data_IF_846371403185
#
_entry.id   IF_846371403185
#
_cell.length_a   1.000
_cell.length_b   1.000
_cell.length_c   1.000
_cell.angle_alpha   90.00
_cell.angle_beta   90.00
_cell.angle_gamma   90.00
#
_symmetry.space_group_name_H-M   'P 1'
#
loop_
_entity.id
_entity.type
_entity.pdbx_description
1 polymer ?
#
# COMPACT_ATOMS: atom_id res chain seq x y z
N UNK A 1 5.45 -30.07 -12.46
CA UNK A 1 6.54 -28.95 -12.22
C UNK A 1 5.29 -27.93 -11.98
N UNK A 2 5.17 -27.39 -13.09
CA UNK A 2 4.68 -26.26 -12.72
C UNK A 2 3.34 -26.17 -11.99
N UNK A 3 2.45 -27.29 -11.59
CA UNK A 3 1.31 -27.42 -10.97
C UNK A 3 2.12 -27.65 -9.51
N UNK A 4 2.83 -27.81 -8.99
CA UNK A 4 3.05 -27.73 -7.29
C UNK A 4 3.45 -26.52 -7.38
N UNK A 5 4.08 -25.65 -8.10
CA UNK A 5 4.11 -24.18 -7.89
C UNK A 5 3.01 -23.04 -7.65
N UNK A 6 1.83 -23.70 -8.26
CA UNK A 6 0.46 -23.17 -8.61
C UNK A 6 0.10 -23.25 -6.97
N UNK A 7 0.13 -23.78 -6.37
CA UNK A 7 -0.05 -24.32 -4.84
C UNK A 7 0.86 -23.60 -3.81
N UNK A 8 1.46 -22.76 -4.11
CA UNK A 8 2.14 -22.12 -3.28
C UNK A 8 2.01 -20.32 -2.67
N UNK A 9 2.13 -20.01 -1.39
CA UNK A 9 1.93 -18.59 -1.56
C UNK A 9 3.20 -17.42 -1.34
N UNK A 10 3.46 -16.55 -2.23
CA UNK A 10 4.01 -15.33 -1.98
C UNK A 10 4.31 -14.62 -0.90
N UNK A 11 4.45 -14.23 0.11
CA UNK A 11 4.28 -13.22 1.07
C UNK A 11 5.56 -12.27 0.76
N UNK A 12 5.02 -10.90 0.51
CA UNK A 12 6.03 -9.97 0.56
C UNK A 12 5.27 -8.54 1.90
N UNK A 13 7.01 -8.73 2.81
CA UNK A 13 6.71 -7.83 3.69
C UNK A 13 7.27 -6.56 3.37
N UNK A 14 6.69 -5.33 3.61
CA UNK A 14 8.00 -4.21 3.33
C UNK A 14 7.68 -3.19 5.42
N UNK A 15 8.38 -4.35 5.96
CA UNK A 15 8.78 -3.90 7.39
C UNK A 15 9.47 -2.11 7.64
N UNK A 16 9.57 -1.67 8.50
CA UNK A 16 10.37 -0.33 9.06
C UNK A 16 11.94 -0.74 8.53
N UNK A 17 12.79 -1.67 8.52
CA UNK A 17 14.18 -1.56 8.65
C UNK A 17 14.36 -3.20 7.55
N UNK A 18 13.59 -3.52 7.14
CA UNK A 18 13.60 -4.47 6.26
C UNK A 18 12.40 -4.96 5.57
N UNK A 19 12.34 -5.22 3.91
CA UNK A 19 11.72 -5.99 3.13
C UNK A 19 11.70 -7.42 2.94
N UNK A 20 10.83 -8.03 3.32
CA UNK A 20 11.04 -9.63 3.05
C UNK A 20 10.52 -10.41 2.19
N UNK A 21 10.75 -11.64 1.33
CA UNK A 21 9.51 -12.48 0.87
C UNK A 21 9.95 -13.80 1.43
N UNK A 22 8.82 -14.15 1.63
CA UNK A 22 8.79 -15.40 2.20
C UNK A 22 7.57 -16.52 0.75
N UNK A 23 8.20 -17.67 0.34
CA UNK A 23 7.24 -18.60 -0.43
C UNK A 23 6.69 -19.88 0.52
N UNK A 24 5.69 -19.75 1.00
CA UNK A 24 5.33 -21.34 1.35
C UNK A 24 4.19 -21.66 0.68
N UNK A 25 4.27 -23.56 0.77
CA UNK A 25 3.10 -24.28 0.11
C UNK A 25 1.79 -23.99 0.80
N UNK A 26 1.01 -24.44 0.16
CA UNK A 26 -0.49 -24.71 0.65
C UNK A 26 -0.43 -25.10 2.46
N UNK A 27 0.15 -25.40 2.36
CA UNK A 27 -0.19 -25.88 3.97
C UNK A 27 1.10 -24.93 5.02
N UNK A 28 1.68 -23.93 4.42
CA UNK A 28 2.13 -23.05 5.37
C UNK A 28 3.66 -23.38 5.62
N UNK A 29 4.19 -24.58 4.88
CA UNK A 29 5.36 -24.84 5.03
C UNK A 29 6.60 -24.10 4.43
N UNK A 30 7.38 -23.11 4.77
CA UNK A 30 8.66 -22.47 4.19
C UNK A 30 9.05 -23.21 3.29
N UNK A 31 9.10 -22.59 2.03
CA UNK A 31 10.13 -23.43 0.74
C UNK A 31 11.42 -22.37 0.60
N UNK A 32 11.16 -21.21 1.20
CA UNK A 32 12.05 -20.20 0.40
C UNK A 32 11.83 -19.04 1.16
N UNK A 33 13.16 -18.31 1.50
CA UNK A 33 12.63 -16.85 2.14
C UNK A 33 13.62 -15.98 1.08
N UNK A 34 13.72 -14.84 0.79
CA UNK A 34 14.66 -13.42 0.74
C UNK A 34 14.53 -12.23 1.37
N UNK A 35 15.50 -11.31 1.73
CA UNK A 35 15.04 -10.11 2.05
C UNK A 35 15.85 -9.36 1.46
N UNK A 36 15.95 -7.97 2.10
CA UNK A 36 16.77 -6.43 1.86
C UNK A 36 16.48 -5.77 3.15
N UNK A 37 17.60 -5.01 3.46
CA UNK A 37 17.69 -4.44 4.47
C UNK A 37 17.71 -2.84 3.97
N UNK A 38 16.45 -1.93 4.94
CA UNK A 38 16.47 -0.86 4.00
C UNK A 38 15.91 0.42 5.26
N UNK A 39 16.75 1.47 4.87
CA UNK A 39 16.12 2.82 6.34
C UNK A 39 15.69 4.09 5.44
N UNK A 40 14.90 4.37 6.41
CA UNK A 40 13.88 5.37 6.37
C UNK A 40 15.06 6.76 6.38
N UNK A 41 14.44 7.46 5.49
CA UNK A 41 15.12 8.75 5.19
C UNK A 41 14.39 10.09 5.84
N UNK A 42 14.85 11.29 6.61
CA UNK A 42 14.32 12.39 7.04
C UNK A 42 14.63 13.93 6.25
N UNK A 43 13.77 14.22 5.35
CA UNK A 43 14.15 14.97 4.35
C UNK A 43 12.75 15.78 4.38
N UNK A 44 13.12 17.46 4.16
CA UNK A 44 12.06 18.42 4.16
C UNK A 44 11.20 18.26 5.16
N UNK A 45 11.49 17.61 6.23
CA UNK A 45 10.71 17.77 7.67
C UNK A 45 10.08 16.38 7.54
N UNK A 46 10.23 15.75 6.74
CA UNK A 46 9.13 14.58 7.14
C UNK A 46 10.35 13.13 6.83
N UNK A 47 9.90 11.91 7.58
CA UNK A 47 10.24 10.83 7.53
C UNK A 47 9.31 10.07 6.46
N UNK A 48 10.46 9.82 5.29
CA UNK A 48 10.31 9.24 4.29
C UNK A 48 10.70 7.71 3.95
N UNK A 49 10.58 7.27 2.56
CA UNK A 49 11.23 6.06 1.57
C UNK A 49 10.38 6.46 0.88
N UNK A 50 11.65 6.60 -0.91
CA UNK A 50 11.86 6.52 -2.04
C UNK A 50 10.96 5.34 -2.52
N UNK A 51 9.94 5.54 -3.43
CA UNK A 51 9.08 4.54 -4.12
C UNK A 51 10.63 3.64 -5.12
N UNK A 52 11.01 4.25 -5.71
CA UNK A 52 12.45 3.34 -6.14
C UNK A 52 13.24 2.74 -5.24
N UNK A 53 13.28 3.10 -3.67
CA UNK A 53 14.04 2.39 -2.84
C UNK A 53 13.08 0.98 -2.47
N UNK A 54 11.67 1.33 -2.19
CA UNK A 54 10.94 0.18 -2.22
C UNK A 54 10.90 -1.32 -3.47
N UNK A 55 11.00 -0.38 -4.66
CA UNK A 55 11.01 -1.56 -5.58
C UNK A 55 12.43 -2.02 -6.04
N UNK A 56 13.80 -1.12 -5.65
CA UNK A 56 14.72 -1.97 -5.55
C UNK A 56 14.46 -3.17 -4.51
N UNK A 57 14.24 -2.72 -3.43
CA UNK A 57 14.06 -3.83 -1.70
C UNK A 57 13.25 -4.76 -2.49
N UNK A 58 12.21 -4.22 -2.86
CA UNK A 58 11.35 -5.90 -2.90
C UNK A 58 11.86 -6.37 -3.89
N UNK A 59 12.25 -6.56 -5.47
CA UNK A 59 13.72 -6.80 -6.56
C UNK A 59 14.36 -7.66 -5.93
N UNK A 60 15.32 -7.27 -4.80
CA UNK A 60 16.53 -7.92 -4.14
C UNK A 60 15.64 -9.14 -3.34
N UNK A 61 14.70 -8.67 -2.46
CA UNK A 61 14.42 -9.77 -1.91
C UNK A 61 13.72 -11.24 -2.49
N UNK A 62 13.25 -10.49 -3.55
CA UNK A 62 12.52 -11.38 -4.62
C UNK A 62 13.45 -12.20 -5.27
N UNK A 63 14.80 -11.94 -5.43
CA UNK A 63 15.77 -12.41 -6.42
C UNK A 63 16.58 -13.59 -4.99
N UNK A 64 16.80 -12.69 -4.31
CA UNK A 64 16.80 -13.90 -3.10
C UNK A 64 16.23 -15.20 -2.56
N UNK A 65 14.92 -14.86 -2.46
CA UNK A 65 14.46 -16.04 -2.37
C UNK A 65 14.08 -17.04 -3.55
N UNK A 66 14.10 -16.43 -5.06
CA UNK A 66 14.16 -16.89 -6.04
C UNK A 66 15.60 -17.77 -6.08
N UNK A 67 16.51 -17.46 -5.83
CA UNK A 67 18.31 -18.08 -6.07
C UNK A 67 17.70 -19.19 -4.30
N UNK A 68 16.86 -18.63 -3.61
CA UNK A 68 16.95 -19.82 -2.05
C UNK A 68 16.52 -21.23 -2.50
N UNK A 69 14.99 -21.36 -3.54
CA UNK A 69 14.47 -21.52 -3.96
C UNK A 69 15.18 -22.67 -5.10
N UNK A 70 15.41 -22.08 -6.06
CA UNK A 70 16.46 -22.68 -6.91
C UNK A 70 17.70 -23.70 -6.36
N UNK A 71 18.19 -23.14 -5.49
CA UNK A 71 19.43 -23.70 -4.99
C UNK A 71 18.99 -24.77 -4.21
N UNK A 72 17.57 -25.24 -3.49
CA UNK A 72 17.28 -26.32 -2.46
C UNK A 72 16.20 -27.16 -3.37
N UNK A 73 15.82 -26.64 -4.78
CA UNK A 73 14.59 -27.55 -5.14
C UNK A 73 15.25 -27.96 -6.28
N UNK A 74 16.72 -27.64 -6.93
CA UNK A 74 16.94 -27.87 -8.71
C UNK A 74 16.08 -27.02 -9.45
N UNK A 75 14.82 -26.39 -9.37
CA UNK A 75 14.16 -25.75 -9.94
C UNK A 75 14.43 -24.17 -9.82
N UNK A 76 13.50 -23.89 -11.02
CA UNK A 76 13.35 -22.63 -11.17
C UNK A 76 12.14 -22.02 -10.73
N UNK A 77 11.79 -20.50 -9.85
CA UNK A 77 10.47 -20.18 -9.73
C UNK A 77 9.79 -19.69 -10.80
N UNK A 78 8.89 -20.50 -11.16
CA UNK A 78 8.21 -19.70 -12.96
C UNK A 78 6.91 -19.35 -12.17
N UNK A 79 5.98 -19.58 -11.47
CA UNK A 79 4.77 -19.23 -10.80
C UNK A 79 4.57 -19.66 -9.25
N UNK A 80 3.85 -18.50 -9.32
CA UNK A 80 3.33 -19.17 -7.44
C UNK A 80 1.35 -18.91 -7.23
N UNK A 81 0.67 -19.35 -6.46
CA UNK A 81 -0.21 -19.60 -6.51
C UNK A 81 -1.22 -17.90 -6.16
N UNK A 82 -0.36 -17.40 -5.12
CA UNK A 82 -1.19 -16.43 -4.69
C UNK A 82 -0.07 -15.53 -4.39
N UNK A 83 -0.23 -14.13 -4.38
CA UNK A 83 0.47 -13.06 -3.75
C UNK A 83 -0.04 -12.47 -2.41
N UNK A 84 0.59 -12.11 -1.11
CA UNK A 84 -0.23 -11.31 -0.53
C UNK A 84 1.03 -9.80 -0.37
N UNK A 85 0.37 -8.80 -0.16
CA UNK A 85 1.39 -7.78 0.47
C UNK A 85 1.04 -7.58 1.60
N UNK A 86 1.87 -7.46 2.62
CA UNK A 86 1.98 -6.64 3.47
C UNK A 86 2.69 -5.79 3.74
N UNK A 87 2.37 -4.30 4.56
CA UNK A 87 3.47 -2.95 4.21
C UNK A 87 3.02 -2.09 5.83
N UNK A 88 4.17 -1.28 6.16
CA UNK A 88 3.95 -0.82 7.44
C UNK A 88 2.62 0.46 6.81
N UNK A 89 1.20 0.31 7.99
CA UNK A 89 0.18 0.85 7.69
C UNK A 89 0.14 2.24 7.76
N UNK A 90 -0.67 3.01 7.65
CA UNK A 90 -0.74 4.41 7.46
C UNK A 90 0.41 5.27 6.69
N UNK A 91 -0.18 6.36 7.02
CA UNK A 91 1.12 7.03 6.48
C UNK A 91 0.27 8.20 4.94
N UNK A 92 0.56 8.78 4.07
CA UNK A 92 -0.24 9.66 3.24
C UNK A 92 0.84 9.47 1.72
N UNK A 93 0.59 8.88 1.26
CA UNK A 93 0.90 8.82 -0.41
C UNK A 93 -0.21 9.19 -1.11
N UNK A 94 0.07 10.05 -1.68
CA UNK A 94 -0.90 10.81 -3.11
C UNK A 94 -0.28 10.81 -4.06
N UNK A 95 -1.49 10.51 -5.16
CA UNK A 95 -0.96 10.31 -6.82
C UNK A 95 -1.92 11.34 -7.62
N UNK A 96 -1.79 11.65 -8.64
CA UNK A 96 -2.31 12.19 -9.78
C UNK A 96 -2.99 11.90 -10.43
N UNK A 97 -3.94 11.65 -11.44
CA UNK A 97 -4.37 11.11 -12.60
C UNK A 97 -3.64 10.51 -13.82
N UNK A 98 -2.49 10.93 -13.73
CA UNK A 98 -1.57 10.39 -14.85
C UNK A 98 -0.93 9.03 -13.85
N UNK A 99 -1.40 8.72 -12.30
CA UNK A 99 -0.47 7.70 -11.30
C UNK A 99 0.96 8.37 -10.97
N UNK A 100 0.97 9.93 -11.31
CA UNK A 100 2.78 10.62 -10.44
C UNK A 100 2.35 10.93 -9.42
N UNK A 101 3.79 10.54 -8.36
CA UNK A 101 3.51 10.51 -6.67
C UNK A 101 3.20 12.38 -7.10
N UNK A 102 2.23 12.87 -5.90
CA UNK A 102 2.32 14.49 -5.84
C UNK A 102 3.50 15.03 -4.66
N UNK A 103 3.93 14.27 -3.65
CA UNK A 103 4.61 14.42 -2.69
C UNK A 103 5.53 13.27 -2.02
N UNK A 104 6.69 13.31 -1.35
CA UNK A 104 7.26 12.68 -0.88
C UNK A 104 6.05 11.47 0.15
N UNK A 105 6.59 10.37 -0.20
CA UNK A 105 5.71 9.45 1.26
C UNK A 105 5.65 9.98 2.66
N UNK A 106 5.12 10.38 3.25
CA UNK A 106 4.87 10.71 4.61
C UNK A 106 4.36 9.42 5.20
N UNK A 107 5.33 8.84 6.37
CA UNK A 107 5.10 7.49 7.10
C UNK A 107 4.52 7.89 8.46
N UNK A 108 4.39 6.82 8.53
CA UNK A 108 3.31 6.52 10.15
C UNK A 108 4.04 7.49 11.53
N UNK A 109 5.60 7.60 11.13
CA UNK A 109 6.21 8.06 11.96
C UNK A 109 6.63 9.59 12.26
N UNK A 110 5.52 10.13 11.24
CA UNK A 110 5.69 11.54 11.21
C UNK A 110 4.05 11.92 12.16
N UNK A 111 4.66 13.18 12.89
CA UNK A 111 3.96 13.55 14.30
C UNK A 111 3.36 15.03 13.68
N UNK A 112 3.16 15.38 12.64
CA UNK A 112 3.08 17.09 11.90
C UNK A 112 1.64 17.35 11.87
N UNK A 113 1.29 16.12 12.37
CA UNK A 113 -0.78 16.24 11.95
C UNK A 113 -1.34 16.44 12.74
N UNK A 114 -1.05 16.87 13.99
CA UNK A 114 -1.60 17.42 15.58
C UNK A 114 -2.85 18.23 15.12
N UNK A 115 -3.10 19.13 14.71
CA UNK A 115 -4.35 20.13 14.15
C UNK A 115 -5.12 19.61 13.34
N UNK A 116 -4.87 18.70 12.26
CA UNK A 116 -5.79 17.89 11.58
C UNK A 116 -5.90 16.84 12.57
N UNK A 117 -5.85 16.46 13.00
CA UNK A 117 -6.20 14.59 13.98
C UNK A 117 -7.40 15.50 14.79
N UNK A 118 -7.21 16.29 15.61
CA UNK A 118 -8.13 16.99 16.62
C UNK A 118 -9.05 17.77 16.04
N UNK A 119 -9.27 18.15 14.88
CA UNK A 119 -10.29 18.77 14.16
C UNK A 119 -11.12 17.88 13.98
N UNK A 120 -10.37 16.96 13.00
CA UNK A 120 -11.47 15.54 12.47
C UNK A 120 -12.00 14.61 13.68
N UNK A 121 -11.28 14.52 14.78
CA UNK A 121 -11.55 14.03 15.90
C UNK A 121 -12.81 14.66 16.16
N UNK A 122 -12.77 15.68 16.43
CA UNK A 122 -13.84 16.98 17.16
C UNK A 122 -14.76 16.84 16.13
N UNK A 123 -14.65 16.66 15.27
CA UNK A 123 -15.93 16.77 13.82
C UNK A 123 -16.52 15.61 13.86
N UNK A 124 -15.93 14.29 13.91
CA UNK A 124 -16.32 13.47 13.52
C UNK A 124 -17.08 12.33 14.86
N UNK A 125 -16.69 13.16 16.12
CA UNK A 125 -16.88 12.58 17.44
C UNK A 125 -16.05 10.51 17.37
N UNK A 126 -14.91 10.95 16.40
CA UNK A 126 -14.39 9.44 16.79
C UNK A 126 -12.89 9.97 16.73
N UNK A 127 -11.71 9.42 17.06
CA UNK A 127 -10.36 9.41 17.40
C UNK A 127 -10.03 9.24 16.09
N UNK A 128 -9.40 10.26 15.55
CA UNK A 128 -8.18 9.96 14.55
C UNK A 128 -6.78 10.37 14.85
N UNK A 129 -5.94 9.39 15.15
CA UNK A 129 -4.93 9.01 15.25
C UNK A 129 -3.64 10.45 13.92
N UNK A 130 -3.16 11.21 14.47
CA UNK A 130 -2.30 12.08 13.70
C UNK A 130 -1.67 10.79 12.75
N UNK A 131 -1.11 9.80 12.79
CA UNK A 131 -0.22 8.80 11.74
C UNK A 131 -1.41 8.34 10.36
N UNK A 132 -2.77 8.39 10.55
CA UNK A 132 -3.75 8.26 9.61
C UNK A 132 -3.42 8.78 8.51
N UNK A 133 -3.79 8.66 7.14
CA UNK A 133 -3.70 8.92 5.93
C UNK A 133 -4.90 10.30 5.87
N UNK A 134 -5.72 10.26 6.31
CA UNK A 134 -6.96 11.24 6.20
C UNK A 134 -6.34 12.71 7.56
N UNK A 135 -5.51 12.58 8.51
CA UNK A 135 -5.02 13.21 9.11
C UNK A 135 -3.48 14.50 8.02
N UNK A 136 -3.34 13.41 7.71
CA UNK A 136 -2.30 13.86 7.01
C UNK A 136 -2.62 14.64 5.76
N UNK A 137 -3.59 13.94 5.06
CA UNK A 137 -4.44 14.84 3.73
C UNK A 137 -4.89 15.89 4.27
N UNK A 138 -5.69 16.35 5.45
CA UNK A 138 -6.31 17.42 5.70
C UNK A 138 -5.42 18.24 6.43
N UNK A 139 -4.18 18.21 7.19
CA UNK A 139 -2.96 18.74 7.22
C UNK A 139 -2.28 19.66 5.75
N UNK A 140 -2.17 19.08 4.84
CA UNK A 140 -1.57 19.40 3.67
C UNK A 140 -2.72 20.32 3.36
N UNK A 141 -4.02 20.44 3.43
CA UNK A 141 -5.36 21.00 3.06
C UNK A 141 -5.03 22.47 4.19
N UNK A 142 -4.94 21.90 5.64
CA UNK A 142 -4.58 23.34 6.24
C UNK A 142 -3.23 24.26 5.65
N UNK A 143 -2.08 23.40 5.52
CA UNK A 143 -1.26 24.23 5.53
C UNK A 143 -1.37 24.59 3.68
N UNK A 144 -2.29 24.76 3.24
CA UNK A 144 -2.49 25.30 2.02
C UNK A 144 -1.49 24.53 0.48
N UNK A 145 -1.13 23.71 0.81
CA UNK A 145 0.20 22.91 -0.22
C UNK A 145 -0.43 22.33 -1.31
N UNK A 146 0.26 22.75 -2.23
CA UNK A 146 -0.46 23.29 -3.70
C UNK A 146 -0.50 21.67 -4.45
N UNK A 147 0.13 20.75 -3.85
CA UNK A 147 0.19 19.43 -4.51
C UNK A 147 -1.43 18.83 -4.13
N UNK A 148 -2.33 19.52 -2.77
CA UNK A 148 -3.35 19.26 -3.23
C UNK A 148 -4.96 19.11 -4.20
N UNK A 149 -4.64 19.81 -4.57
CA UNK A 149 -5.61 20.56 -5.88
C UNK A 149 -5.60 19.64 -6.90
N UNK A 150 -4.18 18.61 -7.04
CA UNK A 150 -4.03 17.60 -8.48
C UNK A 150 -4.29 15.88 -7.42
N UNK A 151 -4.91 16.11 -6.34
CA UNK A 151 -4.91 15.13 -5.95
C UNK A 151 -5.81 14.15 -6.68
N UNK A 152 -5.66 12.72 -7.35
CA UNK A 152 -6.83 11.78 -7.55
C UNK A 152 -6.62 10.80 -7.35
N UNK A 153 -6.01 10.08 -6.35
CA UNK A 153 -6.14 8.78 -5.70
C UNK A 153 -4.87 8.87 -3.98
N UNK A 154 -5.28 8.20 -2.96
CA UNK A 154 -4.56 8.26 -1.71
C UNK A 154 -4.43 6.53 -1.60
N UNK A 155 -3.20 5.90 -0.98
CA UNK A 155 -3.43 4.62 -0.97
C UNK A 155 -1.88 4.67 0.20
N UNK A 156 -2.29 3.24 0.71
CA UNK A 156 -1.41 3.02 1.75
C UNK A 156 0.19 2.66 0.91
N UNK A 157 0.96 1.87 1.38
CA UNK A 157 2.57 1.72 0.84
C UNK A 157 2.06 -0.11 0.15
N UNK A 158 1.03 -0.69 0.98
CA UNK A 158 1.01 -2.24 0.47
C UNK A 158 -0.24 -1.69 -1.06
N UNK A 159 -1.29 -0.66 -0.18
CA UNK A 159 -1.87 -0.48 -1.96
C UNK A 159 -1.45 -0.31 -2.47
N UNK A 160 -0.26 0.31 -2.94
CA UNK A 160 0.80 0.88 -3.84
C UNK A 160 1.24 0.29 -4.58
N UNK A 161 1.81 -1.05 -3.78
CA UNK A 161 2.37 -2.05 -4.62
C UNK A 161 1.73 -3.01 -5.06
N UNK A 162 0.39 -3.18 -4.33
CA UNK A 162 -0.63 -3.99 -5.18
C UNK A 162 -1.27 -3.52 -6.30
N UNK A 163 -1.47 -2.09 -5.98
CA UNK A 163 -1.91 -1.05 -7.62
C UNK A 163 -0.82 -1.55 -8.73
N UNK A 164 0.33 -1.48 -8.47
CA UNK A 164 1.56 -1.33 -8.93
C UNK A 164 1.61 -2.46 -9.90
N UNK A 165 1.12 -4.62 -9.24
CA UNK A 165 1.52 -5.24 -9.45
C UNK A 165 0.19 -5.76 -10.19
N UNK A 166 -0.82 -5.45 -10.16
CA UNK A 166 -2.40 -5.89 -10.47
C UNK A 166 -2.97 -4.94 -11.28
N UNK A 167 -2.38 -3.79 -11.57
CA UNK A 167 -3.24 -2.26 -12.04
C UNK A 167 -4.84 -1.89 -11.07
N UNK A 168 -5.05 -2.50 -10.16
CA UNK A 168 -6.26 -2.17 -9.53
C UNK A 168 -5.95 -1.83 -7.99
N UNK A 169 -6.86 -0.36 -8.00
CA UNK A 169 -7.22 0.79 -6.75
C UNK A 169 -8.12 -0.24 -6.13
N UNK A 170 -7.38 -1.23 -5.02
CA UNK A 170 -8.44 -1.99 -4.12
C UNK A 170 -7.19 -1.83 -2.50
N UNK A 171 -7.66 -1.71 -1.42
CA UNK A 171 -7.12 -2.17 -0.04
C UNK A 171 -7.77 -3.25 0.69
N UNK A 172 -7.48 -4.17 1.50
CA UNK A 172 -7.57 -5.20 2.40
C UNK A 172 -8.50 -4.27 3.53
N UNK A 173 -9.62 -4.54 3.85
CA UNK A 173 -9.99 -3.34 4.83
C UNK A 173 -9.51 -3.46 6.29
N UNK A 174 -8.82 -4.23 6.46
CA UNK A 174 -7.46 -3.99 8.07
C UNK A 174 -6.91 -2.79 7.86
N UNK A 175 -6.14 -2.69 6.50
CA UNK A 175 -5.14 -1.38 6.18
C UNK A 175 -6.07 -0.42 5.50
N UNK A 176 -7.41 -0.30 4.99
CA UNK A 176 -8.26 0.58 4.85
C UNK A 176 -8.37 1.67 6.10
N UNK A 177 -8.87 0.86 7.36
CA UNK A 177 -9.14 1.57 8.57
C UNK A 177 -8.00 2.27 9.09
N UNK A 178 -7.08 2.65 8.85
CA UNK A 178 -5.47 2.97 8.84
C UNK A 178 -5.38 4.26 7.93
N UNK A 179 -6.76 4.25 7.05
CA UNK A 179 -6.84 5.50 6.01
C UNK A 179 -7.58 6.77 6.80
N UNK A 180 -8.85 6.00 6.80
CA UNK A 180 -10.37 6.36 6.99
C UNK A 180 -11.35 5.97 7.72
N UNK A 181 -11.88 5.81 8.91
CA UNK A 181 -13.07 5.36 9.32
C UNK A 181 -14.03 4.28 8.80
N UNK A 182 -13.79 2.85 9.06
CA UNK A 182 -15.01 2.12 8.39
C UNK A 182 -16.26 2.01 9.33
N UNK A 183 -17.33 1.80 8.77
CA UNK A 183 -18.59 1.37 8.94
C UNK A 183 -18.38 -0.28 9.13
N UNK A 184 -18.36 -0.96 10.17
CA UNK A 184 -18.28 -2.83 10.42
C UNK A 184 -19.46 -3.34 9.95
N UNK A 185 -20.52 -2.72 9.92
CA UNK A 185 -21.62 -3.20 8.93
C UNK A 185 -22.03 -3.25 7.80
N UNK A 186 -21.39 -2.26 7.08
CA UNK A 186 -20.84 -2.35 5.42
C UNK A 186 -19.87 -2.54 4.81
N UNK A 187 -18.94 -2.93 5.99
CA UNK A 187 -17.40 -2.98 5.45
C UNK A 187 -16.64 -2.33 4.75
N UNK A 188 -17.17 -1.00 4.24
CA UNK A 188 -16.61 -0.13 3.81
C UNK A 188 -16.70 1.13 4.49
N UNK A 189 -15.89 2.60 4.15
CA UNK A 189 -15.70 3.62 4.26
C UNK A 189 -16.88 4.26 5.27
N UNK A 190 -16.83 4.84 5.74
CA UNK A 190 -18.31 5.43 6.83
C UNK A 190 -18.74 6.27 6.26
N UNK A 191 -19.89 6.26 5.32
CA UNK A 191 -20.61 7.23 4.84
C UNK A 191 -20.91 8.71 5.65
N UNK A 192 -21.69 8.74 7.11
CA UNK A 192 -21.30 9.83 7.62
C UNK A 192 -20.55 10.77 7.14
N UNK A 193 -19.18 10.15 8.25
CA UNK A 193 -17.76 10.84 7.97
C UNK A 193 -17.39 11.34 7.08
N UNK A 194 -17.54 10.25 5.60
CA UNK A 194 -17.31 10.69 4.51
C UNK A 194 -17.80 11.87 3.72
N UNK A 195 -18.89 12.15 3.69
CA UNK A 195 -20.02 13.81 3.70
C UNK A 195 -19.50 14.32 4.99
N UNK A 196 -18.91 14.36 5.82
CA UNK A 196 -18.48 15.49 6.97
C UNK A 196 -17.28 15.65 6.14
N UNK A 197 -16.50 15.26 5.51
CA UNK A 197 -14.75 15.69 5.42
C UNK A 197 -15.41 16.26 4.17
N UNK A 198 -16.40 15.37 3.23
CA UNK A 198 -16.79 16.53 1.78
C UNK A 198 -16.99 18.12 1.88
N UNK A 199 -17.99 18.03 3.19
CA UNK A 199 -18.41 19.65 3.56
C UNK A 199 -16.74 20.57 3.86
N UNK A 200 -15.90 20.30 4.14
CA UNK A 200 -14.48 21.00 4.29
C UNK A 200 -13.62 21.05 3.40
N UNK A 201 -13.89 19.86 2.52
CA UNK A 201 -13.09 20.27 0.81
C UNK A 201 -14.09 20.89 0.05
N UNK A 202 -15.44 21.50 0.39
CA UNK A 202 -15.95 21.79 -0.42
C UNK A 202 -15.95 23.85 0.05
N UNK A 203 -15.57 24.13 1.37
CA UNK A 203 -15.37 25.14 2.42
C UNK A 203 -13.54 25.55 1.39
N UNK A 204 -12.46 24.28 1.81
CA UNK A 204 -11.11 24.26 1.07
C UNK A 204 -11.65 25.04 -0.47
N UNK A 205 -12.39 25.19 -1.30
CA UNK A 205 -12.99 24.94 -2.66
C UNK A 205 -12.42 23.84 -3.86
N UNK A 206 -12.18 22.72 -2.86
CA UNK A 206 -11.49 21.54 -3.72
C UNK A 206 -12.79 20.96 -4.55
N UNK A 207 -12.75 19.99 -6.13
CA UNK A 207 -13.34 20.09 -6.52
C UNK A 207 -13.88 18.76 -6.47
N UNK A 208 -13.63 17.69 -5.58
CA UNK A 208 -13.53 16.03 -5.50
C UNK A 208 -13.96 15.13 -4.43
N UNK A 209 -14.80 14.74 -4.29
CA UNK A 209 -14.88 13.73 -3.18
C UNK A 209 -13.90 12.83 -2.27
N UNK A 210 -14.33 12.93 -1.25
CA UNK A 210 -13.09 11.84 -0.64
C UNK A 210 -13.25 10.75 -0.89
N UNK A 211 -14.47 9.91 -1.21
CA UNK A 211 -14.54 8.77 -2.07
C UNK A 211 -14.07 8.26 -3.18
N UNK A 212 -14.03 9.64 -3.74
CA UNK A 212 -13.35 8.94 -5.38
C UNK A 212 -11.75 9.12 -5.07
N UNK A 213 -11.12 9.45 -4.71
CA UNK A 213 -9.70 9.56 -3.90
C UNK A 213 -9.19 8.20 -3.06
N UNK A 214 -10.36 7.94 -2.34
CA UNK A 214 -9.85 6.42 -2.04
C UNK A 214 -9.86 4.89 -2.67
N UNK A 215 -8.94 3.86 -2.00
CA UNK A 215 -9.10 2.56 -2.79
C UNK A 215 -10.54 1.94 -2.36
N UNK A 216 -11.19 1.49 -3.81
CA UNK A 216 -11.87 0.33 -3.18
C UNK A 216 -11.96 -0.27 -1.93
N UNK A 217 -12.51 -0.47 -0.92
CA UNK A 217 -12.26 -1.54 0.43
C UNK A 217 -13.07 -3.06 0.02
N UNK A 218 -11.60 -4.09 0.43
CA UNK A 218 -11.88 -5.74 0.25
C UNK A 218 -11.70 -6.37 1.54
N UNK A 219 -13.05 -7.22 1.62
CA UNK A 219 -13.03 -8.13 2.82
C UNK A 219 -12.02 -9.31 2.49
N UNK A 220 -11.52 -10.35 3.74
CA UNK A 220 -10.41 -11.03 3.54
C UNK A 220 -11.12 -12.44 2.59
N UNK A 221 -10.32 -12.43 1.64
CA UNK A 221 -10.80 -13.39 0.87
C UNK A 221 -11.79 -13.42 -0.34
N UNK A 222 -11.86 -11.67 -0.39
CA UNK A 222 -12.50 -11.42 -2.19
C UNK A 222 -11.06 -11.15 -2.75
N UNK A 223 -11.76 -11.35 -4.05
CA UNK A 223 -10.49 -11.24 -5.35
C UNK A 223 -10.18 -9.58 -5.68
N UNK A 224 -8.78 -9.68 -5.30
CA UNK A 224 -8.19 -8.61 -6.04
C UNK A 224 -7.56 -8.05 -6.74
N UNK A 225 -7.92 -9.29 -7.70
CA UNK A 225 -7.11 -9.71 -9.12
C UNK A 225 -5.69 -10.05 -9.54
N UNK A 226 -5.50 -10.12 -10.33
CA UNK A 226 -4.23 -11.25 -10.58
C UNK A 226 -2.70 -10.10 -10.86
N UNK A 227 -1.87 -10.80 -10.53
CA UNK A 227 -0.26 -10.12 -11.61
C UNK A 227 -0.44 -9.92 -13.25
N UNK A 228 -0.20 -8.54 -13.29
CA UNK A 228 -0.32 -8.50 -14.55
C UNK A 228 1.54 -8.60 -15.53
N UNK A 229 1.93 -8.80 -16.61
CA UNK A 229 2.61 -8.70 -17.26
C UNK A 229 3.89 -8.03 -16.64
N UNK A 230 3.35 -6.28 -16.57
CA UNK A 230 3.93 -5.55 -15.62
C UNK A 230 4.32 -5.86 -14.26
N UNK A 231 3.16 -5.85 -13.77
CA UNK A 231 3.68 -6.26 -12.50
C UNK A 231 4.47 -7.50 -12.38
N UNK A 232 4.33 -8.52 -13.01
CA UNK A 232 5.78 -9.49 -13.19
C UNK A 232 6.95 -9.01 -13.11
N UNK A 233 7.34 -8.05 -14.03
CA UNK A 233 8.42 -7.37 -14.67
C UNK A 233 8.86 -6.59 -13.52
N UNK A 234 8.40 -5.75 -12.88
CA UNK A 234 8.45 -5.13 -11.53
C UNK A 234 8.83 -6.06 -10.78
N UNK A 235 8.22 -7.22 -10.11
CA UNK A 235 8.61 -7.85 -9.35
C UNK A 235 9.76 -8.56 -9.54
N UNK A 236 9.73 -9.31 -10.76
CA UNK A 236 11.20 -10.00 -11.12
C UNK A 236 11.48 -9.64 -12.71
N UNK A 237 12.64 -9.12 -12.35
CA UNK A 237 13.43 -8.28 -13.69
C UNK A 237 13.77 -9.27 -14.63
N UNK A 238 14.60 -10.81 -14.19
CA UNK A 238 14.52 -11.48 -15.26
C UNK A 238 13.72 -11.47 -16.34
N UNK A 239 11.94 -11.62 -15.77
CA UNK A 239 11.26 -11.99 -16.59
C UNK A 239 10.59 -13.40 -16.53
N UNK A 240 11.24 -14.01 -15.69
CA UNK A 240 10.78 -15.98 -15.26
C UNK A 240 9.35 -15.65 -15.04
N UNK A 241 9.08 -14.65 -13.82
CA UNK A 241 8.06 -15.16 -12.95
C UNK A 241 7.13 -14.84 -14.26
N UNK A 242 5.90 -15.57 -14.22
CA UNK A 242 4.96 -15.75 -15.29
C UNK A 242 3.93 -14.97 -14.70
N UNK A 243 2.63 -13.86 -15.18
CA UNK A 243 1.91 -13.54 -14.89
C UNK A 243 0.48 -13.64 -14.80
N UNK A 244 -0.31 -13.78 -14.08
CA UNK A 244 -2.14 -14.54 -13.92
C UNK A 244 -1.97 -14.62 -12.92
N UNK A 245 -1.34 -14.85 -11.99
CA UNK A 245 -1.21 -15.62 -10.34
C UNK A 245 -2.32 -14.48 -9.67
#
# INVERSE_FOLDING_TARGET
MATKQKLTTLGIELGSTRIKAVLTSFNGTILASGMHDWENRFEDGYWTYHLDDVWAGIRDAYRDLALNYENTYGEVLQTVGAIGVSAMMHGYLPFDCNGQQLTAFRTWRNTTTQPAANALTGRFHFNIPQRWSIAHFYQAILNGEAHVNNVAFLTTLAGYVHWQLTGNKVLGIGDASGMFPIDSNTCDYNTSMLDSFDALLKEAKLPFHLRDLLPKVLCAGEDSGYLTEAGAKLLDSTGTLSPGI
#
